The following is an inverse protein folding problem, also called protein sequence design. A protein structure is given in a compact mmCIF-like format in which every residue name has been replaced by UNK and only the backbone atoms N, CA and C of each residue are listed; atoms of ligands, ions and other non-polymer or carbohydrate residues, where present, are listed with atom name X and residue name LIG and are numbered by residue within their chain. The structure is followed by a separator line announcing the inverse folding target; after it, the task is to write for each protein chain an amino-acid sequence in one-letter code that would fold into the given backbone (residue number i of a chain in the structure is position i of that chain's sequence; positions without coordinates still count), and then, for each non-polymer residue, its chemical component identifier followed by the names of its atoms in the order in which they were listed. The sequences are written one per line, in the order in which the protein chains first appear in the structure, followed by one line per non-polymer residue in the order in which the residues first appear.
data_IF_132765225184
#
_entry.id   IF_132765225184
#
_cell.length_a   1.000
_cell.length_b   1.000
_cell.length_c   1.000
_cell.angle_alpha   90.00
_cell.angle_beta   90.00
_cell.angle_gamma   90.00
#
_symmetry.space_group_name_H-M   'P 1'
#
loop_
_entity.id
_entity.type
_entity.pdbx_description
1 polymer ?
#
# COMPACT_ATOMS: atom_id res chain seq x y z
N UNK A 1 -56.62 15.79 -11.27
CA UNK A 1 -56.48 16.80 -10.35
C UNK A 1 -54.77 16.61 -10.48
N UNK A 2 -54.07 15.76 -11.21
CA UNK A 2 -53.15 15.91 -11.96
C UNK A 2 -52.74 16.30 -13.48
N UNK A 3 -53.11 16.88 -13.80
CA UNK A 3 -53.68 17.40 -15.22
C UNK A 3 -53.82 19.28 -15.09
N UNK A 4 -53.57 19.45 -14.01
CA UNK A 4 -53.15 20.84 -13.51
C UNK A 4 -51.79 21.46 -14.42
N UNK A 5 -51.50 22.40 -15.13
CA UNK A 5 -50.17 22.99 -15.89
C UNK A 5 -49.56 23.40 -14.71
N UNK A 6 -49.83 23.80 -13.78
CA UNK A 6 -48.95 23.99 -12.20
C UNK A 6 -48.58 23.37 -11.53
N UNK A 7 -49.06 21.79 -11.29
CA UNK A 7 -49.37 21.29 -9.98
C UNK A 7 -47.73 20.68 -10.13
N UNK A 8 -47.09 20.80 -10.76
CA UNK A 8 -45.14 20.11 -10.48
C UNK A 8 -44.72 21.18 -10.26
N UNK A 9 -45.15 22.84 -10.56
CA UNK A 9 -44.72 23.82 -9.68
C UNK A 9 -44.93 23.91 -8.60
N UNK A 10 -46.26 23.78 -8.45
CA UNK A 10 -47.11 23.95 -7.36
C UNK A 10 -46.19 23.08 -6.37
N UNK A 11 -45.90 21.31 -6.58
CA UNK A 11 -45.61 20.12 -5.69
C UNK A 11 -44.29 20.70 -5.50
N UNK A 12 -43.78 21.49 -6.00
CA UNK A 12 -42.17 21.66 -5.91
C UNK A 12 -41.86 22.86 -5.15
N UNK A 13 -42.76 23.79 -5.28
CA UNK A 13 -43.16 24.77 -4.44
C UNK A 13 -43.29 24.65 -2.66
N UNK A 14 -44.01 23.56 -2.87
CA UNK A 14 -45.16 23.15 -1.07
C UNK A 14 -43.71 22.30 -0.91
N UNK A 15 -43.06 21.52 -1.22
CA UNK A 15 -41.58 21.12 -1.08
C UNK A 15 -40.72 21.77 -0.27
N UNK A 16 -40.34 22.99 -1.38
CA UNK A 16 -39.55 24.07 -0.63
C UNK A 16 -40.19 24.72 0.60
N UNK A 17 -41.70 25.01 0.38
CA UNK A 17 -42.02 26.07 1.82
C UNK A 17 -42.59 24.55 3.00
N UNK A 18 -42.40 23.75 2.86
CA UNK A 18 -42.35 22.36 3.78
C UNK A 18 -41.02 22.39 4.79
N UNK A 19 -39.73 22.67 4.43
CA UNK A 19 -38.17 22.64 4.81
C UNK A 19 -38.17 23.62 6.11
N UNK A 20 -39.45 23.89 6.87
CA UNK A 20 -39.33 24.82 7.94
C UNK A 20 -37.83 24.14 9.07
N UNK A 21 -37.47 22.95 9.09
CA UNK A 21 -36.54 22.25 9.63
C UNK A 21 -34.80 22.75 9.49
N UNK A 22 -34.82 22.97 7.97
CA UNK A 22 -33.37 22.59 7.38
C UNK A 22 -32.90 21.44 6.64
N UNK A 23 -33.90 20.34 6.84
CA UNK A 23 -33.27 19.08 6.12
C UNK A 23 -32.86 19.02 4.52
N UNK A 24 -31.93 18.87 4.63
CA UNK A 24 -31.41 18.53 3.02
C UNK A 24 -32.06 16.95 2.76
N UNK A 25 -33.13 16.75 2.23
CA UNK A 25 -33.63 15.34 1.65
C UNK A 25 -32.81 14.85 0.82
N UNK A 26 -31.71 14.35 0.88
CA UNK A 26 -30.72 13.81 -0.22
C UNK A 26 -31.72 12.97 -0.82
N UNK A 27 -31.43 13.60 -2.60
CA UNK A 27 -32.37 12.35 -3.50
C UNK A 27 -31.81 10.98 -3.52
N UNK A 28 -32.95 10.14 -4.14
CA UNK A 28 -33.12 8.37 -3.73
C UNK A 28 -31.35 8.65 -4.90
N UNK A 29 -31.21 9.06 -6.02
CA UNK A 29 -30.16 8.88 -6.33
C UNK A 29 -28.25 9.30 -6.05
N UNK A 30 -28.72 11.03 -5.63
CA UNK A 30 -27.66 11.15 -4.82
C UNK A 30 -27.08 9.83 -3.28
N UNK A 31 -28.11 9.17 -2.72
CA UNK A 31 -27.76 7.99 -1.77
C UNK A 31 -27.27 6.97 -2.49
N UNK A 32 -27.78 6.76 -3.62
CA UNK A 32 -27.15 5.31 -4.54
C UNK A 32 -25.68 5.61 -5.02
N UNK A 33 -25.86 6.49 -5.81
CA UNK A 33 -23.96 7.01 -5.86
C UNK A 33 -23.28 7.09 -4.76
N UNK A 34 -23.40 7.69 -3.60
CA UNK A 34 -22.63 7.61 -2.21
C UNK A 34 -22.52 6.16 -1.75
N UNK A 35 -23.54 5.25 -1.57
CA UNK A 35 -23.31 3.58 -1.85
C UNK A 35 -22.42 3.08 -2.81
N UNK A 36 -22.50 3.69 -3.96
CA UNK A 36 -21.26 3.03 -5.09
C UNK A 36 -20.11 3.21 -4.66
N UNK A 37 -19.87 4.71 -3.95
CA UNK A 37 -18.27 4.90 -4.31
C UNK A 37 -18.11 4.27 -2.80
N UNK A 38 -19.05 4.24 -1.89
CA UNK A 38 -18.49 3.62 -0.71
C UNK A 38 -18.02 1.99 -0.74
N UNK A 39 -19.05 1.18 -1.37
CA UNK A 39 -18.76 0.08 -1.94
C UNK A 39 -17.23 -0.47 -2.68
N UNK A 40 -17.07 0.34 -3.75
CA UNK A 40 -16.26 0.64 -4.68
C UNK A 40 -14.88 1.04 -3.60
N UNK A 41 -14.84 1.94 -2.97
CA UNK A 41 -13.81 2.93 -2.29
C UNK A 41 -13.55 1.55 -1.20
N UNK A 42 -14.37 1.51 0.00
CA UNK A 42 -14.18 0.30 1.10
C UNK A 42 -13.52 -1.22 0.76
N UNK A 43 -14.03 -1.89 -0.09
CA UNK A 43 -13.69 -3.00 -0.68
C UNK A 43 -12.77 -3.29 -2.03
N UNK A 44 -11.91 -2.00 -2.47
CA UNK A 44 -11.27 -1.79 -3.46
C UNK A 44 -11.20 -2.24 -4.54
N UNK A 45 -12.06 -2.28 -5.44
CA UNK A 45 -12.78 -2.84 -6.46
C UNK A 45 -12.98 -2.05 -7.52
N UNK A 46 -12.37 -2.13 -8.76
CA UNK A 46 -11.94 -2.15 -10.01
C UNK A 46 -12.99 -0.58 -10.22
N UNK A 47 -13.17 -0.25 -10.83
CA UNK A 47 -14.52 1.16 -10.85
C UNK A 47 -15.02 0.28 -11.83
N UNK A 48 -14.74 -0.44 -13.15
CA UNK A 48 -15.56 -1.31 -13.87
C UNK A 48 -16.52 -1.94 -12.79
N UNK A 49 -16.26 -2.21 -12.01
CA UNK A 49 -17.14 -2.85 -11.33
C UNK A 49 -18.46 -3.12 -11.70
N UNK A 50 -18.92 -1.44 -11.14
CA UNK A 50 -20.18 -0.88 -11.47
C UNK A 50 -21.30 -1.25 -12.63
N UNK A 51 -20.61 -1.86 -13.41
CA UNK A 51 -20.84 -1.69 -14.94
C UNK A 51 -21.12 -3.32 -15.40
N UNK A 52 -20.70 -3.66 -14.20
CA UNK A 52 -20.97 -5.55 -13.91
C UNK A 52 -22.60 -6.56 -14.67
N UNK A 53 -22.72 -6.92 -15.12
CA UNK A 53 -24.18 -7.68 -15.82
C UNK A 53 -24.66 -8.27 -14.17
N UNK A 54 -23.63 -9.00 -13.76
CA UNK A 54 -24.06 -9.49 -12.61
C UNK A 54 -24.05 -9.06 -11.34
N UNK A 55 -23.05 -7.76 -11.12
CA UNK A 55 -23.49 -6.47 -10.01
C UNK A 55 -25.04 -5.90 -10.06
N UNK A 56 -25.30 -5.96 -11.23
CA UNK A 56 -26.37 -4.89 -11.52
C UNK A 56 -27.75 -5.99 -11.17
N UNK A 57 -27.40 -7.44 -11.60
CA UNK A 57 -28.36 -8.38 -11.08
C UNK A 57 -28.90 -8.51 -9.45
N UNK A 58 -27.97 -8.45 -9.19
CA UNK A 58 -27.59 -9.00 -7.43
C UNK A 58 -27.66 -7.54 -6.66
N UNK A 59 -28.11 -5.90 -7.36
CA UNK A 59 -28.39 -5.18 -6.18
C UNK A 59 -29.21 -4.35 -6.15
N UNK A 60 -29.62 -3.69 -5.57
CA UNK A 60 -30.56 -2.82 -5.37
C UNK A 60 -30.47 -1.22 -5.73
N UNK A 61 -29.19 -0.62 -6.22
CA UNK A 61 -28.65 0.41 -6.66
C UNK A 61 -29.02 1.22 -7.74
N UNK A 62 -29.69 2.07 -8.19
CA UNK A 62 -29.53 2.09 -9.55
C UNK A 62 -28.18 2.06 -10.30
N UNK A 63 -28.21 1.87 -11.78
CA UNK A 63 -27.28 1.65 -12.55
C UNK A 63 -26.43 2.74 -12.67
N UNK A 64 -24.89 2.80 -12.57
CA UNK A 64 -24.35 4.23 -13.00
C UNK A 64 -22.81 3.43 -13.97
N UNK A 65 -22.59 4.31 -14.95
CA UNK A 65 -20.76 4.23 -15.79
C UNK A 65 -19.98 4.04 -14.82
N UNK A 66 -19.06 3.53 -14.67
CA UNK A 66 -17.39 3.77 -14.56
C UNK A 66 -16.98 5.75 -14.93
N UNK A 67 -17.38 5.93 -15.50
CA UNK A 67 -17.44 7.75 -16.00
C UNK A 67 -18.25 7.87 -14.88
N UNK A 68 -19.19 7.56 -14.29
CA UNK A 68 -19.41 8.14 -13.78
C UNK A 68 -19.32 8.17 -12.10
N UNK A 69 -19.17 7.10 -11.63
CA UNK A 69 -18.42 6.53 -10.51
C UNK A 69 -17.10 7.58 -10.53
N UNK A 70 -16.06 7.55 -11.53
CA UNK A 70 -15.32 8.49 -11.15
C UNK A 70 -15.01 9.73 -10.93
N UNK A 71 -16.23 10.22 -12.10
CA UNK A 71 -16.69 11.77 -11.47
C UNK A 71 -16.75 11.89 -10.06
N UNK A 72 -17.55 11.03 -9.87
CA UNK A 72 -18.13 11.39 -8.48
C UNK A 72 -17.05 11.09 -7.09
N UNK A 73 -16.35 10.22 -7.54
CA UNK A 73 -14.84 10.14 -6.83
C UNK A 73 -14.27 11.28 -6.65
N UNK A 74 -13.83 11.87 -7.70
CA UNK A 74 -12.90 13.48 -7.77
C UNK A 74 -14.04 14.08 -7.46
N UNK A 75 -14.77 14.37 -7.32
CA UNK A 75 -15.97 15.40 -6.47
C UNK A 75 -15.49 15.43 -5.10
N UNK A 76 -15.48 14.12 -4.42
CA UNK A 76 -15.56 13.57 -3.64
C UNK A 76 -14.41 14.14 -2.80
N UNK A 77 -13.43 13.42 -3.77
CA UNK A 77 -11.66 13.93 -3.24
C UNK A 77 -11.28 15.64 -3.14
N UNK A 78 -12.33 16.06 -3.73
CA UNK A 78 -12.19 17.48 -3.91
C UNK A 78 -12.57 18.37 -2.42
N UNK A 79 -13.73 17.74 -2.28
CA UNK A 79 -14.29 17.75 -1.08
C UNK A 79 -13.63 17.57 0.26
N UNK A 80 -13.20 16.03 0.32
CA UNK A 80 -11.93 15.69 1.50
C UNK A 80 -10.81 16.53 1.28
N UNK A 81 -9.98 16.96 0.41
CA UNK A 81 -9.05 17.62 0.49
C UNK A 81 -9.03 18.99 1.19
N UNK A 82 -10.41 20.00 0.79
CA UNK A 82 -10.69 20.66 1.29
C UNK A 82 -10.98 20.65 3.22
N UNK A 83 -11.34 19.52 3.26
CA UNK A 83 -11.63 19.00 5.01
C UNK A 83 -10.02 18.93 5.22
N UNK A 84 -9.19 18.09 5.15
CA UNK A 84 -7.75 17.94 5.02
C UNK A 84 -7.49 19.05 5.10
N UNK A 85 -7.36 19.93 4.48
CA UNK A 85 -6.32 21.35 4.27
C UNK A 85 -7.08 21.92 5.75
N UNK A 86 -8.33 22.02 5.80
CA UNK A 86 -9.02 22.62 7.65
C UNK A 86 -8.31 22.05 8.87
N UNK A 87 -8.03 20.44 8.69
CA UNK A 87 -7.69 20.24 9.70
C UNK A 87 -6.44 20.21 9.91
N UNK A 88 -5.21 20.07 8.94
CA UNK A 88 -3.81 20.08 9.27
C UNK A 88 -3.75 21.12 10.03
N UNK A 89 -3.10 20.58 10.85
CA UNK A 89 -2.40 21.81 11.59
C UNK A 89 -1.38 22.89 11.49
N UNK A 90 -1.03 23.71 11.86
CA UNK A 90 0.03 25.09 11.43
C UNK A 90 1.37 24.38 11.52
N UNK A 91 1.86 23.03 12.36
CA UNK A 91 3.13 22.12 12.08
C UNK A 91 2.85 20.74 12.33
N UNK A 92 3.56 20.25 11.38
CA UNK A 92 3.65 19.10 11.03
C UNK A 92 4.78 18.36 10.56
N UNK A 93 4.86 17.10 10.46
CA UNK A 93 5.85 16.05 10.05
C UNK A 93 5.71 15.69 8.85
N UNK A 94 6.27 15.15 7.87
CA UNK A 94 6.16 14.62 6.96
C UNK A 94 6.93 13.50 6.95
N UNK A 95 5.90 12.53 6.28
CA UNK A 95 6.65 10.91 6.05
C UNK A 95 6.45 10.42 4.63
N UNK A 96 7.62 10.00 3.91
CA UNK A 96 8.07 10.15 2.70
C UNK A 96 8.12 8.34 3.09
N UNK A 97 7.21 7.76 1.74
CA UNK A 97 7.60 6.91 1.49
C UNK A 97 7.40 6.49 -0.13
N UNK A 98 8.79 5.89 -0.66
CA UNK A 98 9.02 5.69 -2.06
C UNK A 98 9.25 4.04 -2.57
N UNK A 99 8.68 3.94 -3.37
CA UNK A 99 8.83 2.34 -4.06
C UNK A 99 8.32 2.13 -5.32
N UNK A 100 9.36 1.36 -6.38
CA UNK A 100 9.07 1.02 -7.17
C UNK A 100 7.99 0.20 -7.43
N UNK A 101 7.12 0.12 -8.39
CA UNK A 101 6.29 -1.02 -8.90
C UNK A 101 6.10 -1.07 -10.71
N UNK A 102 6.42 -2.15 -10.92
CA UNK A 102 6.60 -2.90 -12.42
C UNK A 102 7.36 -1.77 -13.49
N UNK A 103 8.16 -0.86 -13.12
CA UNK A 103 9.13 -0.07 -13.73
C UNK A 103 8.99 1.28 -13.36
N UNK A 104 7.78 1.59 -12.59
CA UNK A 104 7.06 2.98 -12.01
C UNK A 104 7.46 3.51 -10.24
N UNK A 105 7.89 4.23 -10.36
CA UNK A 105 8.28 4.95 -9.36
C UNK A 105 6.56 5.51 -8.83
N UNK A 106 6.64 5.23 -6.96
CA UNK A 106 5.28 5.89 -6.36
C UNK A 106 5.89 6.40 -5.47
N UNK A 107 5.35 7.62 -4.99
CA UNK A 107 5.54 8.62 -3.73
C UNK A 107 4.15 8.58 -2.85
N UNK A 108 4.52 8.42 -1.58
CA UNK A 108 3.72 8.32 -0.85
C UNK A 108 3.98 9.37 0.27
N UNK A 109 2.87 10.66 0.20
CA UNK A 109 3.39 11.94 1.34
C UNK A 109 2.31 12.03 2.47
N UNK A 110 2.83 11.51 3.54
CA UNK A 110 1.78 11.52 4.77
C UNK A 110 2.17 12.83 5.72
N UNK A 111 1.22 13.33 5.99
CA UNK A 111 1.27 14.31 6.86
C UNK A 111 1.19 13.71 8.41
N UNK A 112 1.58 13.93 9.56
CA UNK A 112 2.12 13.56 10.76
C UNK A 112 1.41 14.75 11.71
N UNK A 113 0.25 14.82 12.74
CA UNK A 113 0.19 15.98 13.69
C UNK A 113 0.90 15.83 14.86
N UNK A 114 2.26 16.87 14.70
CA UNK A 114 2.68 16.39 16.41
C UNK A 114 1.02 17.23 17.32
N UNK A 115 1.04 15.86 18.34
CA UNK A 115 -0.16 15.95 19.50
C UNK A 115 1.21 16.37 20.74
N UNK A 116 1.46 17.37 21.38
CA UNK A 116 2.33 17.87 22.30
C UNK A 116 1.53 16.79 23.38
N UNK A 117 1.50 16.12 24.00
CA UNK A 117 0.91 15.41 25.05
C UNK A 117 1.37 13.94 24.72
N UNK A 118 2.31 13.54 25.76
CA UNK A 118 3.18 12.20 26.02
C UNK A 118 2.24 10.96 26.43
N UNK A 119 1.13 11.00 26.47
CA UNK A 119 -0.20 10.10 26.65
C UNK A 119 -0.67 9.39 25.02
N UNK A 120 -0.28 8.17 24.81
CA UNK A 120 -0.49 7.25 24.35
C UNK A 120 -2.12 7.44 23.17
N UNK A 121 -1.90 8.52 22.70
CA UNK A 121 -2.90 8.93 21.24
C UNK A 121 -1.90 8.05 20.27
N UNK A 122 -2.85 7.15 19.34
CA UNK A 122 -1.89 6.96 18.31
C UNK A 122 -1.92 8.09 17.15
N UNK A 123 -0.29 7.98 17.07
CA UNK A 123 -0.20 9.25 15.64
C UNK A 123 -1.15 9.30 14.75
N UNK A 124 -2.09 10.60 14.24
CA UNK A 124 -2.83 10.34 13.29
C UNK A 124 -2.36 10.74 12.01
N UNK A 125 -1.89 9.74 11.01
CA UNK A 125 -1.41 9.96 9.99
C UNK A 125 -2.82 10.11 8.78
N UNK A 126 -1.97 11.27 8.20
CA UNK A 126 -3.19 11.73 6.66
C UNK A 126 -2.46 11.53 5.41
N UNK A 127 -2.90 10.74 4.42
CA UNK A 127 -2.15 10.66 2.98
C UNK A 127 -2.92 12.06 2.52
N UNK A 128 -1.72 12.81 2.57
CA UNK A 128 -1.98 14.34 1.81
C UNK A 128 -1.76 14.16 -0.39
N UNK A 129 -1.15 12.78 0.03
CA UNK A 129 -1.07 13.08 -1.68
C UNK A 129 0.05 11.30 -1.90
N UNK A 130 -0.23 10.38 -2.79
CA UNK A 130 0.05 9.45 -3.44
C UNK A 130 0.27 10.09 -4.77
N UNK A 131 1.54 10.41 -5.05
CA UNK A 131 2.38 10.83 -6.96
C UNK A 131 2.83 9.89 -7.17
N UNK A 132 2.77 10.31 -8.40
CA UNK A 132 3.06 9.51 -9.84
C UNK A 132 4.54 11.07 -9.81
N UNK A 133 6.08 11.23 -10.13
CA UNK A 133 6.39 12.10 -10.68
C UNK A 133 5.81 12.14 -12.35
N UNK A 134 5.77 13.68 -12.61
CA UNK A 134 5.39 14.14 -13.58
C UNK A 134 5.89 13.52 -14.30
N UNK A 135 6.91 13.53 -14.48
CA UNK A 135 8.02 13.15 -15.56
C UNK A 135 8.83 11.68 -14.84
N UNK A 136 8.51 10.57 -15.42
CA UNK A 136 9.25 9.19 -14.55
C UNK A 136 10.76 9.55 -15.06
N UNK A 137 11.42 10.01 -16.08
CA UNK A 137 12.79 10.11 -16.14
C UNK A 137 13.53 11.14 -14.98
N UNK A 138 12.74 11.76 -14.50
CA UNK A 138 13.30 13.09 -13.44
C UNK A 138 12.93 12.32 -12.24
N UNK A 139 13.36 11.65 -11.27
CA UNK A 139 13.43 11.16 -10.40
C UNK A 139 14.63 12.15 -8.96
N UNK A 140 15.00 13.20 -9.97
CA UNK A 140 16.22 14.12 -9.29
C UNK A 140 15.27 14.67 -7.46
N UNK A 141 16.33 15.13 -6.40
CA UNK A 141 15.81 16.10 -5.70
C UNK A 141 15.15 17.11 -5.73
N UNK A 142 15.76 17.29 -7.21
CA UNK A 142 14.25 19.31 -7.45
C UNK A 142 13.26 18.76 -7.57
N UNK A 143 12.78 17.47 -8.48
CA UNK A 143 11.02 17.26 -8.94
C UNK A 143 10.47 16.76 -7.63
N UNK A 144 11.13 15.88 -6.53
CA UNK A 144 10.43 15.79 -5.87
C UNK A 144 10.01 16.28 -4.39
N UNK A 145 11.35 17.86 -4.18
CA UNK A 145 11.03 19.20 -3.43
C UNK A 145 9.56 19.82 -4.25
N UNK A 146 9.90 20.10 -5.50
CA UNK A 146 8.34 20.65 -6.24
C UNK A 146 6.95 19.91 -6.16
N UNK A 147 7.12 18.64 -6.27
CA UNK A 147 6.45 17.27 -6.14
C UNK A 147 5.46 17.45 -4.54
N UNK A 148 6.70 17.65 -3.83
CA UNK A 148 6.13 18.28 -2.38
C UNK A 148 5.62 19.61 -2.02
N UNK A 149 6.28 20.65 -2.76
CA UNK A 149 5.79 22.19 -2.69
C UNK A 149 4.44 22.34 -3.16
N UNK A 150 3.99 21.54 -4.13
CA UNK A 150 2.90 21.46 -4.84
C UNK A 150 1.83 20.94 -4.23
N UNK A 151 2.01 19.43 -3.42
CA UNK A 151 1.47 19.24 -2.51
C UNK A 151 0.98 19.97 -1.47
N UNK A 152 1.99 20.86 -0.77
CA UNK A 152 2.09 21.72 0.28
C UNK A 152 0.80 22.32 -0.18
N UNK A 153 1.24 23.20 -0.85
CA UNK A 153 0.36 23.97 -1.94
C UNK A 153 -1.15 23.66 -1.90
N UNK A 154 -1.65 22.59 -2.54
CA UNK A 154 -2.92 22.15 -2.52
C UNK A 154 -3.54 22.39 -1.95
N UNK A 155 -2.87 22.22 -0.32
CA UNK A 155 -3.48 22.31 1.28
C UNK A 155 -3.36 23.48 1.59
N UNK A 156 -3.06 24.91 1.33
CA UNK A 156 -2.40 26.03 1.74
C UNK A 156 -1.80 25.99 3.02
N UNK A 157 -0.16 25.33 2.59
CA UNK A 157 0.37 25.00 3.59
C UNK A 157 1.55 25.33 2.77
N UNK A 158 2.68 25.55 3.90
CA UNK A 158 4.15 26.36 3.73
C UNK A 158 4.91 25.35 3.96
N UNK A 159 6.31 25.54 3.21
CA UNK A 159 7.26 24.74 3.62
C UNK A 159 7.57 25.03 5.10
N UNK A 160 7.24 26.32 5.96
CA UNK A 160 7.66 26.58 7.40
C UNK A 160 7.00 25.79 8.21
N UNK A 161 5.94 25.36 7.75
CA UNK A 161 4.58 24.78 8.66
C UNK A 161 5.23 23.18 8.50
N UNK A 162 6.00 22.74 8.40
CA UNK A 162 7.03 21.32 7.75
C UNK A 162 8.11 21.08 9.25
N UNK A 163 7.84 20.54 10.13
CA UNK A 163 9.22 20.48 11.60
C UNK A 163 10.27 19.36 11.08
N UNK A 164 9.97 18.36 10.68
CA UNK A 164 10.61 17.20 10.71
C UNK A 164 9.92 16.43 8.93
N UNK A 165 10.72 15.33 8.52
CA UNK A 165 10.76 14.79 7.89
C UNK A 165 11.12 13.09 8.11
N UNK A 166 10.33 11.99 7.75
CA UNK A 166 10.49 11.20 8.22
C UNK A 166 10.68 10.25 6.59
N UNK A 167 11.67 9.48 6.51
CA UNK A 167 11.73 8.51 5.22
C UNK A 167 13.46 7.92 5.32
N UNK A 168 13.38 7.32 3.81
CA UNK A 168 14.85 6.56 4.40
C UNK A 168 15.86 7.61 4.15
N UNK A 169 17.11 7.25 4.25
CA UNK A 169 18.38 8.21 4.27
C UNK A 169 18.79 8.42 2.77
N UNK A 170 18.09 7.95 2.13
CA UNK A 170 18.61 8.29 0.50
C UNK A 170 19.18 9.80 0.20
N UNK A 171 19.93 9.79 -0.52
CA UNK A 171 20.81 10.98 -0.67
C UNK A 171 19.75 12.19 -1.61
N UNK A 172 18.30 11.84 -2.31
CA UNK A 172 18.00 12.67 -2.28
C UNK A 172 16.77 13.43 -1.20
N UNK A 173 16.64 12.30 -0.30
CA UNK A 173 15.61 12.80 0.98
C UNK A 173 16.65 13.17 1.73
N UNK A 174 17.76 13.63 1.85
CA UNK A 174 18.87 14.15 2.80
C UNK A 174 19.33 15.64 1.65
N UNK A 175 19.35 15.74 0.50
CA UNK A 175 19.22 16.79 -0.45
C UNK A 175 18.28 17.91 -0.22
N UNK A 176 16.92 17.13 -0.05
CA UNK A 176 15.07 17.84 0.07
C UNK A 176 15.45 18.13 1.64
N UNK A 177 15.97 17.95 2.81
CA UNK A 177 16.20 17.95 3.95
C UNK A 177 17.32 18.94 4.63
N UNK A 178 18.51 19.35 3.51
CA UNK A 178 19.02 20.54 3.56
C UNK A 178 18.94 21.46 2.76
N UNK A 179 17.70 21.80 1.97
CA UNK A 179 17.00 23.21 1.38
C UNK A 179 16.40 23.53 2.45
N UNK A 180 15.53 24.81 2.11
CA UNK A 180 14.63 25.39 3.02
C UNK A 180 14.52 24.79 4.31
N UNK A 181 14.86 25.73 5.00
CA UNK A 181 15.01 25.91 6.46
C UNK A 181 15.52 24.79 7.46
N UNK A 182 16.64 23.62 6.53
CA UNK A 182 17.18 23.09 7.20
C UNK A 182 16.44 21.96 7.48
N UNK A 183 14.82 21.14 7.64
CA UNK A 183 14.35 20.45 7.81
C UNK A 183 14.39 19.14 8.21
N UNK A 184 14.70 18.45 9.59
CA UNK A 184 15.35 17.25 10.28
C UNK A 184 14.88 15.89 9.35
N UNK A 185 15.87 15.72 9.21
CA UNK A 185 15.02 13.98 8.48
C UNK A 185 15.66 13.09 9.47
N UNK A 186 14.63 12.53 10.17
CA UNK A 186 14.39 11.43 10.85
C UNK A 186 14.59 10.20 10.03
N UNK A 187 15.51 9.61 10.11
CA UNK A 187 15.79 7.97 9.38
C UNK A 187 14.14 6.96 9.49
N UNK A 188 14.53 6.32 8.39
CA UNK A 188 13.09 5.58 8.80
C UNK A 188 13.30 4.14 9.62
N UNK A 189 13.09 3.78 10.35
CA UNK A 189 13.49 3.03 11.53
C UNK A 189 13.17 1.69 11.06
N UNK A 190 12.11 1.79 10.21
CA UNK A 190 11.85 0.05 9.84
C UNK A 190 12.71 -0.17 8.39
N UNK A 191 13.40 0.65 7.39
CA UNK A 191 14.48 0.76 6.83
C UNK A 191 16.24 0.25 7.65
N UNK A 192 16.35 1.04 8.79
CA UNK A 192 17.16 0.92 9.78
C UNK A 192 17.74 -0.74 10.66
N UNK A 193 16.04 -1.33 10.47
CA UNK A 193 15.86 -2.16 11.34
C UNK A 193 16.17 -3.06 10.30
N UNK A 194 15.63 -3.18 8.88
CA UNK A 194 16.31 -3.92 7.95
C UNK A 194 17.52 -3.81 7.52
N UNK A 195 17.99 -3.34 7.94
CA UNK A 195 19.98 -2.96 7.97
C UNK A 195 20.64 -3.36 8.99
N UNK A 196 19.70 -3.55 10.43
CA UNK A 196 20.41 -4.63 11.13
C UNK A 196 20.18 -6.44 11.44
N UNK A 197 18.48 -6.55 10.61
CA UNK A 197 18.66 -7.96 10.29
C UNK A 197 19.99 -8.49 9.01
N UNK A 198 19.55 -6.95 8.13
CA UNK A 198 20.72 -7.79 7.38
C UNK A 198 22.53 -7.78 7.64
N UNK A 199 22.99 -7.14 8.64
CA UNK A 199 24.04 -7.28 9.43
C UNK A 199 23.95 -8.48 9.85
N UNK A 200 23.34 -9.04 10.75
CA UNK A 200 22.67 -10.27 11.23
C UNK A 200 22.91 -11.53 10.49
N UNK A 201 22.17 -11.12 9.46
CA UNK A 201 22.37 -12.54 8.73
C UNK A 201 23.55 -12.63 7.78
N UNK A 202 24.51 -11.38 7.87
CA UNK A 202 25.99 -11.90 7.26
C UNK A 202 26.70 -13.17 7.38
N UNK A 203 26.72 -13.90 8.54
CA UNK A 203 27.04 -14.89 8.63
C UNK A 203 26.56 -15.90 8.21
N UNK A 204 24.94 -16.09 8.16
CA UNK A 204 24.54 -17.28 7.17
C UNK A 204 24.01 -17.08 5.65
N UNK A 205 24.76 -16.10 5.60
CA UNK A 205 24.78 -15.34 3.53
C UNK A 205 24.61 -16.33 2.62
N UNK A 206 25.71 -17.44 2.72
CA UNK A 206 25.68 -18.77 1.99
C UNK A 206 24.66 -19.34 2.06
N UNK A 207 24.22 -20.06 3.43
CA UNK A 207 22.83 -20.60 3.61
C UNK A 207 21.58 -20.04 2.75
N UNK A 208 21.05 -18.93 3.34
CA UNK A 208 20.37 -17.88 2.75
C UNK A 208 20.05 -17.88 1.17
N UNK A 209 21.23 -17.84 0.38
CA UNK A 209 21.61 -17.64 -1.17
C UNK A 209 21.09 -19.13 -1.62
N UNK A 210 21.73 -20.19 -1.36
CA UNK A 210 21.26 -21.37 -1.46
C UNK A 210 19.68 -21.99 -1.71
N UNK A 211 19.40 -21.62 -0.45
CA UNK A 211 17.47 -21.75 0.12
C UNK A 211 16.90 -20.50 -0.65
N UNK A 212 17.21 -19.57 -1.01
CA UNK A 212 16.86 -18.52 -2.16
C UNK A 212 16.89 -19.75 -3.69
N UNK A 213 18.28 -20.15 -3.95
CA UNK A 213 18.23 -20.80 -5.44
C UNK A 213 17.42 -21.91 -5.35
N UNK A 214 17.05 -22.76 -4.45
CA UNK A 214 16.36 -23.72 -4.67
C UNK A 214 14.70 -23.07 -4.84
N UNK A 215 14.26 -22.17 -4.13
CA UNK A 215 13.55 -21.86 -4.02
C UNK A 215 12.86 -21.23 -5.31
N UNK A 216 13.89 -20.49 -6.00
CA UNK A 216 13.22 -19.83 -7.18
C UNK A 216 13.49 -21.21 -8.21
N UNK A 217 14.66 -21.98 -8.59
CA UNK A 217 14.11 -23.40 -9.14
C UNK A 217 12.99 -24.20 -9.02
N UNK A 218 11.87 -24.00 -7.65
CA UNK A 218 10.86 -24.89 -7.75
C UNK A 218 9.91 -23.56 -8.24
N UNK A 219 9.83 -22.50 -8.20
CA UNK A 219 9.22 -21.47 -8.69
C UNK A 219 8.86 -21.16 -10.24
N UNK A 220 9.92 -22.02 -10.78
CA UNK A 220 9.81 -22.17 -12.25
C UNK A 220 8.03 -23.04 -12.55
N UNK A 221 7.72 -22.74 -13.55
CA UNK A 221 6.48 -23.74 -14.15
C UNK A 221 6.79 -25.35 -13.49
N UNK A 222 7.66 -25.69 -14.27
CA UNK A 222 8.23 -27.30 -14.26
C UNK A 222 8.49 -27.74 -12.98
N UNK A 223 9.25 -26.69 -12.07
CA UNK A 223 9.48 -26.94 -10.90
C UNK A 223 7.70 -26.72 -9.56
N UNK A 224 6.95 -25.88 -10.02
CA UNK A 224 5.82 -25.71 -9.19
C UNK A 224 5.03 -27.18 -9.81
N UNK A 225 4.66 -27.67 -10.91
CA UNK A 225 4.19 -28.65 -11.17
C UNK A 225 5.02 -29.93 -10.73
N UNK A 226 6.36 -30.28 -10.41
CA UNK A 226 6.83 -31.11 -9.39
C UNK A 226 6.28 -31.24 -8.10
N UNK A 227 6.37 -29.51 -7.47
CA UNK A 227 5.84 -29.28 -6.65
C UNK A 227 4.53 -29.72 -5.46
N UNK A 228 3.38 -29.72 -6.84
CA UNK A 228 2.12 -29.75 -6.82
C UNK A 228 1.96 -31.54 -6.35
N UNK A 229 2.65 -32.30 -6.79
CA UNK A 229 2.61 -33.76 -6.50
C UNK A 229 3.09 -34.19 -5.03
N UNK A 230 3.71 -33.27 -4.41
CA UNK A 230 4.17 -33.52 -3.21
C UNK A 230 3.71 -32.49 -1.60
N UNK A 231 3.24 -31.36 -2.36
CA UNK A 231 2.72 -30.11 -1.27
C UNK A 231 1.90 -29.24 -1.89
N UNK A 232 0.92 -28.98 -1.03
CA UNK A 232 -0.10 -27.69 -1.68
C UNK A 232 0.71 -25.86 -1.91
N UNK A 233 1.74 -25.98 -1.11
CA UNK A 233 2.24 -25.03 -0.74
C UNK A 233 3.10 -24.45 -1.90
N UNK A 234 3.06 -23.34 -2.44
CA UNK A 234 4.25 -22.51 -3.10
C UNK A 234 5.51 -21.88 -2.61
N UNK A 235 6.47 -22.09 -3.45
CA UNK A 235 7.41 -21.47 -2.68
C UNK A 235 7.38 -19.59 -2.72
N UNK A 236 8.17 -19.75 -2.29
CA UNK A 236 8.77 -17.83 -1.44
C UNK A 236 9.81 -17.60 -2.09
N UNK A 237 10.40 -16.44 -2.44
CA UNK A 237 11.53 -15.63 -2.24
C UNK A 237 11.36 -14.58 -1.32
N UNK A 238 12.89 -14.18 -0.95
CA UNK A 238 12.98 -13.08 -0.40
C UNK A 238 13.27 -11.91 -1.14
N UNK A 239 12.77 -10.46 -0.94
CA UNK A 239 12.86 -9.72 -0.99
C UNK A 239 13.76 -8.88 -0.36
N UNK A 240 15.15 -8.31 -0.97
CA UNK A 240 16.31 -7.51 -0.30
C UNK A 240 15.84 -6.26 0.65
N UNK A 241 14.64 -5.81 0.05
CA UNK A 241 14.24 -4.52 0.58
C UNK A 241 13.29 -4.88 2.03
N UNK A 242 12.80 -5.75 2.28
CA UNK A 242 11.92 -6.21 3.27
C UNK A 242 12.42 -7.42 4.32
N UNK A 243 12.61 -6.86 5.78
CA UNK A 243 13.25 -7.97 6.31
C UNK A 243 12.91 -9.37 6.55
N UNK A 244 11.07 -9.30 6.32
CA UNK A 244 9.94 -10.38 6.95
C UNK A 244 10.36 -11.09 5.52
N UNK A 245 10.89 -10.89 4.33
CA UNK A 245 10.75 -11.79 3.57
C UNK A 245 11.80 -12.86 3.71
N UNK A 246 12.74 -12.85 4.24
CA UNK A 246 13.50 -13.63 4.04
C UNK A 246 13.54 -15.11 5.48
N UNK A 247 12.69 -14.29 6.62
CA UNK A 247 12.04 -14.99 7.65
C UNK A 247 10.95 -15.82 6.65
N UNK A 248 10.14 -14.88 6.43
CA UNK A 248 8.67 -16.03 5.03
C UNK A 248 9.48 -16.78 4.19
N UNK A 249 10.39 -16.81 3.36
CA UNK A 249 11.31 -17.44 2.95
C UNK A 249 11.66 -18.97 3.75
N UNK A 250 12.42 -18.84 4.93
CA UNK A 250 13.42 -19.77 5.25
C UNK A 250 11.97 -20.68 5.98
N UNK A 251 10.94 -19.85 6.55
CA UNK A 251 9.97 -20.70 7.19
C UNK A 251 8.89 -21.62 5.80
N UNK A 252 8.83 -20.81 4.56
CA UNK A 252 8.14 -21.82 4.06
C UNK A 252 9.07 -23.11 3.37
N UNK A 253 10.75 -22.67 3.41
CA UNK A 253 11.71 -23.93 3.21
C UNK A 253 11.43 -24.71 3.83
N UNK A 254 11.10 -25.04 5.27
CA UNK A 254 11.16 -25.86 6.42
C UNK A 254 9.91 -26.27 6.33
N UNK A 255 8.85 -25.88 6.32
CA UNK A 255 8.03 -26.94 5.85
C UNK A 255 7.61 -27.36 4.39
N UNK A 256 8.88 -26.96 3.47
CA UNK A 256 8.19 -27.62 2.28
C UNK A 256 9.76 -28.83 2.35
N UNK A 257 10.62 -28.77 2.92
CA UNK A 257 11.87 -29.96 2.73
C UNK A 257 11.03 -31.08 3.26
N UNK A 258 9.98 -31.46 4.05
CA UNK A 258 9.75 -33.16 4.52
C UNK A 258 9.08 -33.56 2.97
N UNK A 259 8.53 -33.03 2.29
CA UNK A 259 7.30 -33.13 1.16
C UNK A 259 9.12 -33.03 -0.07
N UNK A 260 9.95 -32.14 -0.15
CA UNK A 260 10.66 -32.47 -0.98
C UNK A 260 11.68 -33.78 -1.03
N UNK A 261 11.97 -33.94 0.11
CA UNK A 261 12.31 -35.41 0.91
C UNK A 261 12.14 -36.50 0.36
N UNK A 262 10.70 -36.29 0.14
CA UNK A 262 9.74 -37.73 -0.43
C UNK A 262 9.97 -37.94 -2.40
N UNK A 263 10.96 -36.99 -2.74
CA UNK A 263 10.99 -37.01 -4.18
C UNK A 263 12.21 -38.15 -4.46
N UNK A 264 11.70 -39.20 -5.32
CA UNK A 264 12.69 -40.00 -5.58
C UNK A 264 13.94 -39.87 -5.97
N UNK A 265 15.22 -40.15 -6.30
CA UNK A 265 16.31 -39.68 -6.50
C UNK A 265 16.27 -39.27 -8.00
N UNK A 266 15.72 -40.09 -8.76
CA UNK A 266 15.49 -40.16 -10.51
C UNK A 266 14.73 -38.83 -10.81
N UNK A 267 13.70 -37.82 -10.17
CA UNK A 267 13.10 -36.87 -9.78
C UNK A 267 13.93 -35.40 -9.49
N UNK A 268 14.79 -35.50 -8.93
CA UNK A 268 15.75 -34.29 -7.90
C UNK A 268 16.69 -34.68 -9.43
N UNK A 269 17.16 -35.90 -9.98
CA UNK A 269 18.43 -35.28 -11.18
C UNK A 269 17.38 -34.86 -11.80
N UNK A 270 16.15 -35.35 -12.84
CA UNK A 270 15.62 -34.86 -14.09
C UNK A 270 15.56 -33.76 -14.10
N UNK A 271 15.04 -33.12 -12.75
CA UNK A 271 14.63 -31.71 -12.73
C UNK A 271 15.61 -31.05 -12.31
N UNK A 272 17.26 -31.46 -11.98
CA UNK A 272 18.10 -30.59 -11.75
C UNK A 272 18.31 -30.32 -10.34
N UNK A 273 17.41 -30.28 -9.13
CA UNK A 273 17.08 -29.83 -7.76
C UNK A 273 18.36 -30.51 -7.13
N UNK A 274 19.12 -31.78 -7.68
CA UNK A 274 20.54 -32.13 -7.18
C UNK A 274 21.61 -31.18 -5.82
N UNK A 275 21.87 -29.93 -7.24
CA UNK A 275 22.86 -29.36 -6.57
C UNK A 275 22.69 -28.42 -5.59
N UNK A 276 21.19 -28.07 -5.89
CA UNK A 276 20.26 -27.03 -4.52
C UNK A 276 19.61 -27.51 -3.19
N UNK A 277 19.38 -29.00 -3.47
CA UNK A 277 19.34 -29.84 -1.96
C UNK A 277 20.34 -29.14 -0.69
N UNK A 278 20.14 -28.91 0.34
CA UNK A 278 20.31 -28.97 1.83
C UNK A 278 20.61 -29.74 2.20
N UNK A 279 22.02 -29.89 2.35
CA UNK A 279 22.47 -31.16 3.50
C UNK A 279 21.70 -31.27 4.64
N UNK A 280 21.96 -32.15 5.39
CA UNK A 280 21.42 -32.45 7.10
C UNK A 280 22.02 -30.99 7.91
N UNK A 281 22.60 -30.76 8.10
CA UNK A 281 23.43 -29.71 8.45
C UNK A 281 23.34 -28.21 8.34
N UNK A 282 23.00 -27.82 6.63
CA UNK A 282 22.59 -26.81 6.18
C UNK A 282 21.06 -26.65 6.53
N UNK A 283 20.32 -27.74 6.77
CA UNK A 283 18.61 -27.98 7.32
C UNK A 283 18.59 -27.69 8.49
N UNK A 284 19.28 -28.18 9.33
CA UNK A 284 19.28 -28.18 10.51
C UNK A 284 19.54 -26.74 11.43
N UNK A 285 20.35 -26.14 10.50
CA UNK A 285 20.79 -24.48 10.78
C UNK A 285 19.71 -23.72 10.00
N UNK A 286 19.03 -24.27 9.03
CA UNK A 286 17.51 -23.62 8.71
C UNK A 286 16.59 -23.37 9.69
N UNK A 287 16.82 -24.53 10.51
CA UNK A 287 15.57 -24.42 11.49
C UNK A 287 16.05 -23.70 12.78
N UNK A 288 17.64 -23.75 12.85
CA UNK A 288 17.98 -22.96 13.98
C UNK A 288 17.49 -21.25 13.44
N UNK A 289 18.57 -20.95 12.11
CA UNK A 289 18.10 -19.54 11.85
C UNK A 289 16.26 -18.74 11.56
N UNK A 290 15.45 -20.37 11.74
CA UNK A 290 14.00 -19.68 11.76
C UNK A 290 13.85 -19.57 13.07
N UNK A 291 14.13 -19.98 13.90
CA UNK A 291 14.09 -19.69 15.25
C UNK A 291 14.11 -18.61 15.74
N UNK A 292 15.96 -17.82 15.28
CA UNK A 292 16.39 -16.78 15.28
C UNK A 292 15.89 -15.79 14.72
N UNK A 293 14.94 -15.73 13.54
CA UNK A 293 14.33 -14.75 12.74
C UNK A 293 13.06 -14.39 13.73
N UNK A 294 12.38 -15.63 14.07
CA UNK A 294 10.88 -15.47 14.71
C UNK A 294 10.95 -14.60 15.95
N UNK A 295 12.44 -14.14 16.61
CA UNK A 295 12.84 -12.77 17.60
C UNK A 295 12.40 -11.55 17.19
N UNK A 296 12.28 -11.48 14.99
CA UNK A 296 12.48 -10.21 14.93
C UNK A 296 10.68 -9.98 14.73
N UNK A 297 9.92 -10.91 14.72
CA UNK A 297 8.57 -10.72 13.73
C UNK A 297 7.50 -9.76 14.58
N UNK A 298 8.20 -10.54 15.57
CA UNK A 298 6.57 -9.09 16.76
C UNK A 298 5.30 -10.09 17.06
#
# INVERSE_FOLDING_TARGET
MRDHPDYERDARDAARAQNALGFQLVDQRGRDIYRWCQWVICERLPFAFVERPLVHQNTTLSPISEDTLALYISRIAKVVEQLVSRLLPDSFGLVLDGWSNSGRHCFLILSQKLVPTLVQTPLTTTTISSARPGDEEDLSAQSLFDLIADTLTRYRKLWDTVKFMVGDNCSVNQCIGRREGAIPLVGCASHRFNLAVQDFLKSEAKLIAKIQALMTKLRTIKGRALLRRVSKLAPLLRNDTRWSSTYAMVKRYVCLEPAISQLGHGVVVDYDLQPLLLRRAEHERSRGLLNDLTAFEG
#
